data_IF_949007095692
#
_entry.id   IF_949007095692
#
_cell.length_a   1.000
_cell.length_b   1.000
_cell.length_c   1.000
_cell.angle_alpha   90.00
_cell.angle_beta   90.00
_cell.angle_gamma   90.00
#
_symmetry.space_group_name_H-M   'P 1'
#
loop_
_entity.id
_entity.type
_entity.pdbx_description
1 polymer ?
#
# COMPACT_ATOMS: atom_id res chain seq x y z
N UNK A 1 56.06 -8.31 46.36
CA UNK A 1 55.11 -8.55 46.82
C UNK A 1 54.25 -6.48 46.78
N UNK A 2 53.66 -6.07 45.43
CA UNK A 2 52.70 -6.14 44.59
C UNK A 2 52.84 -5.06 44.09
N UNK A 3 52.17 -5.24 42.58
CA UNK A 3 51.93 -3.96 41.70
C UNK A 3 50.45 -3.83 41.28
N UNK A 4 50.02 -3.06 41.65
CA UNK A 4 48.58 -2.64 41.65
C UNK A 4 48.18 -1.79 39.62
N UNK A 5 47.59 -3.33 39.28
CA UNK A 5 46.88 -3.12 38.05
C UNK A 5 45.72 -2.00 38.32
N UNK A 6 46.14 -0.76 37.29
CA UNK A 6 44.97 0.06 37.21
C UNK A 6 44.10 -0.69 36.37
N UNK A 7 42.88 -1.51 36.49
CA UNK A 7 41.83 -1.69 35.52
C UNK A 7 41.25 -0.26 35.29
N UNK A 8 41.24 -0.01 34.05
CA UNK A 8 40.76 0.91 32.85
C UNK A 8 39.10 -0.05 32.30
N UNK A 9 38.19 0.45 33.43
CA UNK A 9 36.77 0.17 32.66
C UNK A 9 36.88 1.19 31.39
N UNK A 10 37.27 1.11 30.91
CA UNK A 10 36.72 1.66 28.96
C UNK A 10 35.17 1.56 29.01
N UNK A 11 33.91 2.62 29.17
CA UNK A 11 33.00 2.88 28.73
C UNK A 11 33.06 3.17 27.61
N UNK A 12 32.76 1.70 27.15
CA UNK A 12 32.23 2.25 25.40
C UNK A 12 30.75 3.32 25.47
N UNK A 13 31.33 4.10 25.48
CA UNK A 13 29.57 5.07 24.85
C UNK A 13 29.46 4.43 23.76
N UNK A 14 28.05 3.54 23.79
CA UNK A 14 27.67 3.29 22.36
C UNK A 14 26.73 4.79 22.57
N UNK A 15 27.39 5.80 21.77
CA UNK A 15 26.36 6.70 20.92
C UNK A 15 25.64 6.03 20.06
N UNK A 16 24.57 5.81 20.39
CA UNK A 16 23.21 5.05 19.67
C UNK A 16 23.83 6.42 18.06
N UNK A 17 23.79 5.57 17.05
CA UNK A 17 23.58 6.32 16.18
C UNK A 17 22.36 6.52 15.65
N UNK A 18 21.56 7.50 15.66
CA UNK A 18 20.45 7.79 15.55
C UNK A 18 20.74 8.08 13.76
N UNK A 19 20.24 6.71 13.52
CA UNK A 19 19.58 5.97 12.16
C UNK A 19 19.08 7.96 11.82
N UNK A 20 20.02 8.29 10.82
CA UNK A 20 19.68 9.47 10.12
C UNK A 20 18.66 8.33 9.02
N UNK A 21 17.59 9.24 9.42
CA UNK A 21 16.33 8.60 8.60
C UNK A 21 16.17 9.10 7.18
N UNK A 22 17.00 8.09 6.11
CA UNK A 22 16.94 8.48 4.74
C UNK A 22 15.38 7.65 4.28
N UNK A 23 14.70 8.11 4.57
CA UNK A 23 13.08 7.14 4.31
C UNK A 23 13.14 7.77 2.89
N UNK A 24 12.67 6.77 2.37
CA UNK A 24 12.35 6.52 1.13
C UNK A 24 10.99 7.42 1.01
N UNK A 25 10.84 8.02 -0.47
CA UNK A 25 9.45 9.11 -0.73
C UNK A 25 8.59 8.26 -1.60
N UNK A 26 7.71 8.64 -1.99
CA UNK A 26 6.98 8.28 -2.93
C UNK A 26 6.22 9.54 -3.57
N UNK A 27 6.46 10.39 -4.43
CA UNK A 27 6.06 11.57 -5.07
C UNK A 27 5.12 11.69 -5.82
N UNK A 28 3.65 12.21 -6.17
CA UNK A 28 2.44 12.52 -6.96
C UNK A 28 2.63 13.84 -7.05
N UNK A 29 3.05 14.19 -8.60
CA UNK A 29 2.67 15.15 -9.48
C UNK A 29 1.09 15.98 -9.14
N UNK A 30 0.52 16.77 -8.20
CA UNK A 30 -0.57 17.33 -8.56
C UNK A 30 -0.77 18.92 -8.24
N UNK A 31 -2.21 19.56 -9.06
CA UNK A 31 -2.36 20.80 -9.25
C UNK A 31 -1.49 21.47 -8.32
N UNK A 32 -2.17 21.72 -7.15
CA UNK A 32 -1.49 22.37 -6.00
C UNK A 32 0.29 22.19 -6.17
N UNK A 33 1.19 23.75 -6.80
CA UNK A 33 2.13 24.08 -6.31
C UNK A 33 3.57 23.00 -5.52
N UNK A 34 2.80 22.06 -5.10
CA UNK A 34 3.61 21.58 -4.01
C UNK A 34 3.11 20.09 -4.26
N UNK A 35 3.56 19.32 -4.92
CA UNK A 35 3.57 17.82 -5.37
C UNK A 35 3.27 17.03 -3.69
N UNK A 36 2.23 16.20 -3.69
CA UNK A 36 2.19 15.37 -2.65
C UNK A 36 3.10 14.27 -2.51
N UNK A 37 4.46 14.42 -1.29
CA UNK A 37 5.31 13.75 -1.46
C UNK A 37 4.94 12.75 -0.02
N UNK A 38 5.29 10.87 0.18
CA UNK A 38 4.55 10.55 0.97
C UNK A 38 5.63 9.23 1.48
N UNK A 39 5.78 9.24 2.81
CA UNK A 39 6.85 8.72 3.38
C UNK A 39 6.65 7.01 2.96
N UNK A 40 7.54 5.82 2.33
CA UNK A 40 7.41 4.62 1.93
C UNK A 40 7.52 4.26 3.25
N UNK A 41 7.27 2.71 3.72
CA UNK A 41 7.13 2.27 4.80
C UNK A 41 8.46 1.09 4.34
N UNK A 42 9.57 1.03 5.16
CA UNK A 42 10.64 -0.27 4.86
C UNK A 42 11.11 -1.07 6.06
N UNK A 43 11.47 -2.30 5.62
CA UNK A 43 11.97 -2.98 6.70
C UNK A 43 13.17 -3.65 6.01
N UNK A 44 14.27 -4.41 7.18
CA UNK A 44 15.51 -5.34 6.44
C UNK A 44 15.07 -6.72 6.33
N UNK A 45 15.31 -7.30 5.62
CA UNK A 45 14.97 -8.45 5.13
C UNK A 45 16.25 -9.10 4.69
N UNK A 46 16.43 -10.29 5.34
CA UNK A 46 17.96 -11.70 4.96
C UNK A 46 17.21 -12.33 4.34
N UNK A 47 18.26 -13.46 3.15
CA UNK A 47 18.00 -14.41 2.41
C UNK A 47 17.29 -15.21 3.01
N UNK A 48 17.55 -15.64 4.20
CA UNK A 48 16.93 -17.09 5.29
C UNK A 48 14.95 -16.86 5.48
N UNK A 49 14.73 -15.62 4.90
CA UNK A 49 13.01 -15.57 4.95
C UNK A 49 12.56 -17.12 4.22
N UNK A 50 13.04 -17.54 3.21
CA UNK A 50 12.88 -18.34 2.40
C UNK A 50 13.75 -19.27 2.33
N UNK A 51 13.85 -20.54 2.01
CA UNK A 51 14.53 -21.56 2.12
C UNK A 51 15.16 -21.71 0.15
N UNK A 52 14.56 -20.97 -0.54
CA UNK A 52 15.15 -20.87 -1.86
C UNK A 52 15.75 -20.18 -1.99
N UNK A 53 16.23 -19.27 -1.27
CA UNK A 53 17.36 -18.38 -1.23
C UNK A 53 18.65 -18.06 0.06
N UNK A 54 18.20 -19.22 1.03
CA UNK A 54 19.30 -19.06 1.85
C UNK A 54 20.37 -19.81 2.12
N UNK A 55 20.63 -20.55 1.11
CA UNK A 55 22.18 -21.18 0.89
C UNK A 55 22.97 -20.42 -0.92
N UNK A 56 22.29 -19.29 -0.99
CA UNK A 56 22.81 -18.64 -2.66
C UNK A 56 23.78 -17.97 -2.26
N UNK A 57 24.34 -17.21 -3.28
CA UNK A 57 25.62 -16.20 -2.56
C UNK A 57 25.17 -14.71 -2.99
N UNK A 58 25.00 -13.97 -2.15
CA UNK A 58 24.44 -12.64 -1.87
C UNK A 58 25.44 -11.79 -1.78
N UNK A 59 27.07 -11.97 -1.77
CA UNK A 59 28.09 -11.47 -1.59
C UNK A 59 28.52 -10.88 -2.74
N UNK A 60 28.44 -10.92 -4.00
CA UNK A 60 28.13 -10.40 -5.26
C UNK A 60 27.72 -9.12 -5.05
N UNK A 61 28.18 -8.74 -6.71
CA UNK A 61 27.67 -6.84 -6.49
C UNK A 61 26.22 -6.99 -6.60
N UNK A 62 25.15 -5.95 -6.91
CA UNK A 62 24.13 -5.79 -6.86
C UNK A 62 23.20 -6.51 -8.36
N UNK A 63 24.12 -5.95 -9.20
CA UNK A 63 23.07 -6.64 -10.43
C UNK A 63 23.65 -8.23 -10.31
N UNK A 64 24.57 -9.04 -9.91
CA UNK A 64 24.40 -10.65 -9.32
C UNK A 64 23.47 -10.73 -8.87
N UNK A 65 23.10 -10.25 -7.52
CA UNK A 65 22.11 -10.58 -6.66
C UNK A 65 20.71 -10.35 -7.52
N UNK A 66 20.55 -9.55 -8.37
CA UNK A 66 19.19 -9.47 -8.95
C UNK A 66 19.00 -10.47 -9.90
N UNK A 67 20.58 -11.05 -10.26
CA UNK A 67 20.38 -12.46 -11.50
C UNK A 67 20.10 -13.34 -10.67
N UNK A 68 20.58 -13.49 -9.14
CA UNK A 68 20.20 -14.73 -8.16
C UNK A 68 19.21 -14.26 -7.52
N UNK A 69 18.34 -13.50 -7.43
CA UNK A 69 16.83 -13.47 -6.74
C UNK A 69 16.31 -13.81 -7.84
N UNK A 70 16.16 -13.09 -9.27
CA UNK A 70 15.43 -13.77 -10.18
C UNK A 70 15.04 -15.19 -10.82
N UNK A 71 16.15 -15.88 -10.46
CA UNK A 71 16.49 -16.86 -11.03
C UNK A 71 15.55 -17.95 -9.61
N UNK A 72 15.25 -17.44 -8.37
CA UNK A 72 15.42 -18.33 -7.41
C UNK A 72 14.09 -17.82 -6.74
N UNK A 73 13.41 -16.43 -7.39
CA UNK A 73 12.16 -16.26 -6.91
C UNK A 73 10.85 -17.38 -7.48
N UNK A 74 10.96 -18.09 -8.74
CA UNK A 74 10.17 -19.01 -8.80
C UNK A 74 9.93 -20.17 -7.92
N UNK A 75 11.01 -20.55 -6.87
CA UNK A 75 11.06 -21.49 -6.24
C UNK A 75 10.45 -20.93 -4.55
N UNK A 76 10.31 -19.75 -4.36
CA UNK A 76 9.63 -19.30 -3.00
C UNK A 76 8.05 -20.02 -2.87
N UNK A 77 7.70 -19.94 -4.34
CA UNK A 77 6.16 -20.36 -3.87
C UNK A 77 5.85 -19.03 -4.11
N UNK A 78 6.02 -17.92 -4.36
CA UNK A 78 5.26 -16.71 -4.25
C UNK A 78 4.69 -15.98 -5.84
N UNK A 79 3.84 -15.70 -6.15
CA UNK A 79 3.54 -15.26 -7.47
C UNK A 79 3.64 -13.90 -7.86
N UNK A 80 4.10 -13.23 -7.04
CA UNK A 80 4.65 -11.93 -7.17
C UNK A 80 5.54 -11.33 -6.29
N UNK A 81 6.11 -10.18 -6.38
CA UNK A 81 7.13 -9.33 -5.24
C UNK A 81 5.75 -8.86 -3.97
N UNK A 82 4.89 -8.50 -4.68
CA UNK A 82 3.47 -7.84 -3.82
C UNK A 82 3.54 -9.06 -2.38
N UNK A 83 3.07 -10.39 -3.15
CA UNK A 83 2.95 -11.35 -2.46
C UNK A 83 3.64 -11.91 -0.85
N UNK A 84 5.42 -12.00 -1.23
CA UNK A 84 6.62 -11.72 -1.21
C UNK A 84 6.72 -11.02 0.18
N UNK A 85 6.80 -9.66 0.17
CA UNK A 85 7.26 -8.35 0.39
C UNK A 85 5.78 -8.35 1.62
N UNK A 86 4.40 -8.42 0.99
CA UNK A 86 3.14 -8.54 1.80
C UNK A 86 4.02 -9.17 3.66
N UNK A 87 4.22 -11.07 3.11
CA UNK A 87 4.63 -11.85 4.24
C UNK A 87 5.78 -11.27 4.81
N UNK A 88 7.02 -10.88 4.61
CA UNK A 88 7.78 -10.70 5.36
C UNK A 88 7.48 -8.86 6.31
N UNK A 89 6.58 -8.51 5.62
CA UNK A 89 6.10 -7.31 6.00
C UNK A 89 4.83 -7.15 7.45
N UNK A 90 5.01 -8.67 7.54
CA UNK A 90 3.47 -9.27 8.49
C UNK A 90 3.65 -8.38 10.05
N UNK A 91 2.55 -8.34 10.71
CA UNK A 91 1.97 -7.33 11.63
C UNK A 91 3.45 -6.98 12.85
N UNK A 92 4.45 -7.71 12.75
CA UNK A 92 5.29 -7.17 13.97
C UNK A 92 6.65 -6.23 13.20
N UNK A 93 6.25 -5.98 12.19
CA UNK A 93 7.00 -4.91 11.45
C UNK A 93 6.28 -3.35 11.21
N UNK A 94 6.94 -2.59 11.24
CA UNK A 94 6.36 -1.07 10.76
C UNK A 94 5.84 -1.10 9.79
N UNK A 95 5.46 -2.09 9.07
CA UNK A 95 4.92 -1.68 7.20
C UNK A 95 3.69 -2.91 7.33
N UNK A 96 2.89 -2.84 8.15
CA UNK A 96 1.90 -3.73 8.57
C UNK A 96 0.35 -2.79 8.34
N UNK A 97 0.52 -1.84 7.56
CA UNK A 97 -0.87 -0.88 7.18
C UNK A 97 -0.96 -1.51 5.73
N UNK A 98 -2.21 -2.17 5.65
CA UNK A 98 -3.04 -2.37 4.06
C UNK A 98 -3.65 -1.04 4.21
N UNK A 99 -3.91 -0.32 4.81
CA UNK A 99 -4.52 0.96 4.37
C UNK A 99 -3.83 2.58 4.55
N UNK A 100 -3.06 3.34 3.81
CA UNK A 100 -2.83 4.29 4.20
C UNK A 100 -4.19 5.31 4.30
N UNK A 101 -3.76 6.14 5.10
CA UNK A 101 -4.96 7.31 4.95
C UNK A 101 -4.82 8.30 3.99
N UNK A 102 -3.56 8.25 3.30
CA UNK A 102 -2.87 8.90 1.98
C UNK A 102 -4.33 8.58 0.50
N UNK A 103 -4.65 9.70 0.11
CA UNK A 103 -5.73 10.01 -1.32
C UNK A 103 -4.79 11.21 -2.41
N UNK A 104 -4.25 10.18 -2.74
CA UNK A 104 -3.81 10.72 -4.23
C UNK A 104 -5.07 11.66 -5.28
N UNK A 105 -4.89 12.56 -6.17
CA UNK A 105 -5.78 12.63 -6.94
C UNK A 105 -5.02 12.66 -8.45
N UNK A 106 -5.97 11.81 -9.10
CA UNK A 106 -5.34 12.02 -10.53
C UNK A 106 -6.30 12.54 -11.46
N UNK A 107 -5.65 13.01 -12.27
CA UNK A 107 -6.62 14.06 -13.10
C UNK A 107 -6.80 13.80 -14.71
N UNK A 108 -5.69 12.12 -14.85
CA UNK A 108 -4.87 11.60 -16.38
C UNK A 108 -5.52 10.32 -16.24
N UNK A 109 -5.45 10.31 -17.49
CA UNK A 109 -5.57 8.13 -17.84
C UNK A 109 -4.12 8.00 -17.56
N UNK A 110 -2.86 8.77 -17.21
CA UNK A 110 -1.06 8.72 -17.44
C UNK A 110 -1.03 9.69 -16.61
N UNK A 111 -0.26 9.36 -15.68
CA UNK A 111 0.54 10.06 -14.94
C UNK A 111 1.92 9.69 -14.40
N UNK A 112 3.38 10.44 -14.19
CA UNK A 112 4.11 10.37 -13.58
C UNK A 112 3.95 9.93 -11.78
N UNK A 113 4.86 9.20 -11.71
CA UNK A 113 5.25 9.47 -9.99
C UNK A 113 7.01 9.15 -10.21
N UNK A 114 7.24 9.61 -8.89
CA UNK A 114 8.05 9.90 -8.99
C UNK A 114 9.06 9.01 -7.00
N UNK A 115 9.95 8.04 -7.45
CA UNK A 115 10.48 7.31 -5.89
C UNK A 115 11.85 8.13 -5.75
N UNK A 116 11.86 8.11 -4.68
CA UNK A 116 13.09 8.72 -4.34
C UNK A 116 14.04 8.28 -3.07
N UNK A 117 14.80 7.16 -3.19
CA UNK A 117 15.34 7.24 -1.82
C UNK A 117 17.04 7.48 -1.34
N UNK A 118 16.49 8.50 -0.14
CA UNK A 118 18.35 9.09 -0.23
C UNK A 118 19.20 8.23 0.39
N UNK A 119 18.99 6.71 1.16
CA UNK A 119 20.03 5.95 1.07
C UNK A 119 21.02 5.48 -0.05
N UNK A 120 19.94 5.62 -1.13
CA UNK A 120 20.71 5.05 -2.57
C UNK A 120 21.68 5.64 -2.80
N UNK A 121 23.18 5.23 -3.27
CA UNK A 121 23.79 6.17 -3.71
C UNK A 121 24.05 6.99 -4.59
N UNK A 122 23.31 6.92 -5.67
CA UNK A 122 22.55 8.36 -6.73
C UNK A 122 21.14 8.73 -6.46
N UNK A 123 20.29 8.52 -5.46
CA UNK A 123 19.03 8.28 -5.19
C UNK A 123 18.32 7.87 -6.45
N UNK A 124 16.93 7.74 -6.29
CA UNK A 124 15.91 6.81 -6.99
C UNK A 124 15.88 5.61 -6.43
N UNK A 125 16.22 4.48 -7.41
CA UNK A 125 15.78 3.26 -6.89
C UNK A 125 17.55 2.68 -6.76
N UNK A 126 18.00 1.53 -5.69
CA UNK A 126 18.57 0.43 -5.25
C UNK A 126 18.53 -0.52 -6.25
N UNK A 127 19.56 -1.32 -6.52
CA UNK A 127 19.07 -2.84 -7.55
C UNK A 127 18.39 -3.93 -7.44
N UNK A 128 17.73 -4.35 -7.86
CA UNK A 128 16.31 -4.77 -7.56
C UNK A 128 14.98 -5.23 -7.94
N UNK A 129 13.90 -6.11 -7.45
CA UNK A 129 12.86 -5.75 -8.33
C UNK A 129 11.92 -4.97 -7.31
N UNK A 130 11.21 -4.44 -8.60
CA UNK A 130 9.47 -4.10 -7.98
C UNK A 130 8.71 -4.24 -8.80
N UNK A 131 7.60 -3.71 -8.13
CA UNK A 131 6.04 -3.51 -8.70
C UNK A 131 5.06 -2.37 -8.17
N UNK A 132 4.43 -2.02 -9.28
CA UNK A 132 3.05 -1.49 -8.95
C UNK A 132 1.92 -1.73 -9.28
N UNK A 133 1.32 -1.68 -8.36
CA UNK A 133 -0.40 -2.16 -8.65
C UNK A 133 -1.41 -1.57 -8.47
N UNK A 134 -2.30 -1.45 -9.49
CA UNK A 134 -3.74 -0.37 -9.07
C UNK A 134 -4.33 -1.75 -9.26
N UNK A 135 -5.31 -1.78 -7.63
CA UNK A 135 -6.40 -2.45 -7.37
C UNK A 135 -5.93 -4.14 -7.55
N UNK A 136 -5.68 -4.74 -8.13
CA UNK A 136 -4.98 -6.09 -8.47
C UNK A 136 -4.66 -6.62 -9.81
N UNK A 137 -4.11 -5.39 -10.48
CA UNK A 137 -3.83 -5.05 -11.68
C UNK A 137 -2.33 -4.25 -11.69
N UNK A 138 -1.25 -5.24 -11.93
CA UNK A 138 0.55 -4.81 -12.06
C UNK A 138 0.08 -3.90 -13.57
N UNK A 139 0.60 -2.63 -13.36
CA UNK A 139 1.12 -1.14 -13.63
C UNK A 139 2.07 -0.74 -14.26
N UNK A 140 3.20 -1.16 -13.44
CA UNK A 140 4.71 -1.37 -13.21
C UNK A 140 5.28 -2.16 -12.44
N UNK A 141 6.48 -3.06 -13.63
CA UNK A 141 7.06 -4.31 -12.88
C UNK A 141 8.45 -4.10 -13.97
N UNK A 142 9.55 -4.21 -13.34
CA UNK A 142 10.76 -4.85 -13.64
C UNK A 142 11.29 -5.63 -12.48
N UNK A 143 12.55 -6.42 -13.30
CA UNK A 143 13.55 -7.37 -12.10
C UNK A 143 14.43 -6.43 -11.45
N UNK A 144 14.77 -5.16 -12.35
CA UNK A 144 15.86 -4.84 -11.75
C UNK A 144 15.59 -2.71 -11.98
N UNK A 145 14.95 -2.43 -10.75
CA UNK A 145 13.95 -0.95 -11.11
C UNK A 145 15.53 0.31 -11.71
N UNK A 146 16.75 0.08 -11.15
CA UNK A 146 17.70 0.32 -10.82
C UNK A 146 18.05 1.23 -12.47
N UNK A 147 18.39 -0.44 -13.29
CA UNK A 147 18.13 -0.68 -14.66
C UNK A 147 16.84 0.23 -15.73
N UNK A 148 15.91 -0.24 -14.75
CA UNK A 148 14.22 0.37 -15.76
C UNK A 148 13.97 1.73 -15.46
N UNK A 149 14.19 2.29 -14.30
CA UNK A 149 14.24 3.70 -14.24
C UNK A 149 15.51 4.27 -13.54
N UNK A 150 16.60 4.86 -14.34
CA UNK A 150 17.74 4.78 -13.89
C UNK A 150 18.11 6.70 -13.28
N UNK A 151 16.94 7.10 -13.58
CA UNK A 151 17.03 8.71 -13.07
C UNK A 151 16.79 8.75 -11.81
N UNK A 152 16.90 9.91 -11.00
CA UNK A 152 17.18 10.39 -9.49
C UNK A 152 16.49 11.93 -9.36
N UNK A 153 15.07 11.65 -9.04
CA UNK A 153 14.65 10.58 -8.47
C UNK A 153 13.86 9.91 -9.74
N UNK A 154 14.08 8.69 -9.63
CA UNK A 154 13.08 7.26 -10.37
C UNK A 154 11.77 7.79 -11.19
N UNK A 155 12.03 8.08 -12.62
CA UNK A 155 9.94 8.41 -12.97
C UNK A 155 10.02 7.49 -13.37
N UNK A 156 7.93 7.09 -13.04
CA UNK A 156 7.55 5.87 -13.20
C UNK A 156 6.55 6.50 -14.05
N UNK A 157 5.98 5.92 -15.00
CA UNK A 157 4.65 6.51 -15.83
C UNK A 157 3.93 5.12 -15.24
N UNK A 158 2.74 6.11 -14.81
CA UNK A 158 1.69 5.23 -14.47
C UNK A 158 0.21 5.28 -15.41
N UNK A 159 -0.04 4.02 -15.87
CA UNK A 159 -1.45 3.96 -16.63
C UNK A 159 -2.79 3.52 -15.51
N UNK A 160 -3.57 4.80 -15.27
CA UNK A 160 -4.71 4.88 -14.69
C UNK A 160 -6.07 4.79 -15.14
N UNK A 161 -5.67 4.59 -16.49
CA UNK A 161 -7.20 4.39 -17.65
C UNK A 161 -8.16 3.04 -16.73
N UNK A 162 -7.03 1.98 -15.74
CA UNK A 162 -8.34 1.03 -15.34
C UNK A 162 -8.70 1.31 -14.02
N UNK A 163 -7.99 2.32 -13.40
CA UNK A 163 -8.05 2.75 -11.91
C UNK A 163 -9.97 2.95 -12.28
N UNK A 164 -10.73 2.90 -11.65
CA UNK A 164 -12.29 3.38 -11.50
C UNK A 164 -12.47 5.12 -11.15
N UNK A 165 -13.51 5.32 -10.56
CA UNK A 165 -13.56 6.68 -9.91
C UNK A 165 -12.58 6.57 -8.82
N UNK A 166 -12.30 5.42 -7.64
CA UNK A 166 -11.37 5.63 -7.05
C UNK A 166 -10.44 3.61 -7.23
N UNK A 167 -9.49 3.90 -6.66
CA UNK A 167 -8.79 2.33 -6.66
C UNK A 167 -7.44 2.67 -5.54
N UNK A 168 -6.90 1.39 -5.12
CA UNK A 168 -5.67 1.48 -4.42
C UNK A 168 -4.72 1.17 -5.04
N UNK A 169 -3.78 2.00 -5.16
CA UNK A 169 -2.32 2.29 -5.40
C UNK A 169 -1.72 1.49 -4.35
N UNK A 170 -0.37 0.37 -4.81
CA UNK A 170 -0.14 -0.84 -3.93
C UNK A 170 1.74 -0.98 -4.43
N UNK A 171 2.65 -0.21 -4.01
CA UNK A 171 3.62 -0.20 -4.12
C UNK A 171 4.87 -0.67 -3.63
N UNK A 172 5.53 -1.65 -4.01
CA UNK A 172 6.60 -2.62 -3.70
C UNK A 172 8.26 -2.66 -3.84
N UNK A 173 9.04 -2.36 -3.30
CA UNK A 173 10.70 -2.50 -4.05
C UNK A 173 11.26 -3.05 -2.97
N UNK A 174 11.92 -3.92 -3.55
CA UNK A 174 13.59 -4.81 -3.04
C UNK A 174 14.57 -4.40 -3.40
N UNK A 175 15.29 -3.64 -2.38
CA UNK A 175 17.16 -3.56 -2.75
C UNK A 175 17.71 -4.74 -2.35
N UNK A 176 18.44 -5.41 -3.09
CA UNK A 176 19.41 -6.45 -2.91
C UNK A 176 20.97 -6.35 -2.98
N UNK A 177 21.17 -4.99 -2.33
CA UNK A 177 22.71 -4.73 -1.58
C UNK A 177 23.13 -5.20 -0.35
N UNK A 178 23.78 -6.50 -1.15
CA UNK A 178 24.36 -7.42 -0.16
C UNK A 178 23.43 -8.36 0.51
N UNK A 179 23.50 -8.86 1.66
CA UNK A 179 23.04 -9.77 2.62
C UNK A 179 21.86 -9.62 3.44
N UNK A 180 21.78 -7.97 3.73
CA UNK A 180 20.74 -7.01 4.54
C UNK A 180 19.79 -6.58 3.28
N UNK A 181 18.86 -6.99 3.06
CA UNK A 181 17.96 -6.56 1.71
C UNK A 181 16.82 -5.40 2.54
N UNK A 182 16.70 -4.44 1.84
CA UNK A 182 15.55 -3.17 2.02
C UNK A 182 14.63 -3.63 1.26
N UNK A 183 12.64 -4.29 1.84
CA UNK A 183 12.17 -4.48 1.43
C UNK A 183 10.89 -3.13 1.82
N UNK A 184 10.55 -2.69 0.45
CA UNK A 184 9.81 -1.20 0.36
C UNK A 184 8.48 -1.64 0.11
N UNK A 185 7.71 -0.80 1.35
CA UNK A 185 6.14 -0.79 0.87
C UNK A 185 5.52 0.48 0.84
N UNK A 186 4.75 1.01 0.31
CA UNK A 186 3.09 1.70 0.54
C UNK A 186 2.13 1.36 -0.17
N UNK A 187 1.07 1.83 0.45
CA UNK A 187 -0.37 2.12 -0.09
C UNK A 187 -1.02 3.32 0.04
N UNK A 188 -1.64 3.57 -1.05
CA UNK A 188 -2.40 4.96 -1.43
C UNK A 188 -3.56 4.64 -1.49
N UNK A 189 -5.04 5.38 -1.18
CA UNK A 189 -5.91 5.31 -1.73
C UNK A 189 -5.74 6.47 -3.06
N UNK A 190 -6.47 6.23 -4.40
CA UNK A 190 -6.54 6.71 -5.70
C UNK A 190 -7.71 7.45 -5.79
N UNK A 191 -7.74 8.70 -6.40
CA UNK A 191 -9.17 9.09 -6.58
C UNK A 191 -9.14 9.91 -8.19
N UNK A 192 -9.82 9.60 -9.39
CA UNK A 192 -9.66 9.87 -10.56
C UNK A 192 -11.00 11.39 -10.37
N UNK A 193 -10.24 12.67 -11.07
CA UNK A 193 -11.20 13.75 -11.15
C UNK A 193 -11.37 13.68 -13.15
N UNK A 194 -12.26 13.44 -13.74
CA UNK A 194 -12.91 14.03 -14.38
C UNK A 194 -12.65 15.15 -14.83
N UNK A 195 -12.00 15.20 -16.13
CA UNK A 195 -11.61 16.85 -16.76
C UNK A 195 -12.94 17.69 -17.45
N UNK A 196 -14.42 17.04 -16.71
CA UNK A 196 -15.62 17.94 -16.75
C UNK A 196 -15.67 19.05 -16.07
N UNK A 197 -15.22 18.99 -15.08
CA UNK A 197 -15.30 19.95 -13.99
C UNK A 197 -14.86 21.54 -14.19
N UNK A 198 -13.13 21.44 -15.49
CA UNK A 198 -12.63 22.73 -15.33
C UNK A 198 -12.48 23.26 -16.72
N UNK A 199 -13.60 23.98 -16.89
CA UNK A 199 -13.94 25.44 -17.87
C UNK A 199 -15.22 25.73 -17.79
N UNK A 200 -15.86 26.62 -16.69
CA UNK A 200 -16.19 27.74 -17.00
C UNK A 200 -15.71 29.00 -16.41
N UNK A 201 -14.99 29.98 -16.55
CA UNK A 201 -14.73 31.22 -16.31
C UNK A 201 -16.04 32.46 -15.99
N UNK A 202 -15.37 32.55 -15.10
CA UNK A 202 -15.71 33.99 -14.09
C UNK A 202 -17.40 34.48 -14.26
N UNK A 203 -18.79 33.90 -13.78
CA UNK A 203 -19.69 34.55 -13.75
C UNK A 203 -20.57 34.20 -12.40
N UNK A 204 -20.71 34.53 -10.82
CA UNK A 204 -20.97 34.33 -10.09
C UNK A 204 -22.08 32.92 -10.49
N UNK A 205 -21.99 31.83 -9.88
CA UNK A 205 -23.09 30.86 -9.33
C UNK A 205 -23.32 30.74 -8.38
N UNK A 206 -24.31 30.69 -7.78
CA UNK A 206 -24.91 30.36 -6.06
C UNK A 206 -23.83 29.34 -5.82
N UNK A 207 -23.84 28.99 -4.14
CA UNK A 207 -23.20 28.42 -3.04
C UNK A 207 -23.53 26.92 -3.83
N UNK A 208 -23.06 25.98 -4.17
CA UNK A 208 -22.99 24.54 -4.39
C UNK A 208 -22.13 23.86 -3.53
N UNK A 209 -23.43 23.64 -2.50
CA UNK A 209 -23.02 22.59 -0.75
C UNK A 209 -22.93 21.45 -1.63
N UNK A 210 -21.65 20.59 -0.90
CA UNK A 210 -21.41 19.36 -0.87
C UNK A 210 -22.38 18.07 -0.09
N UNK A 211 -23.16 17.46 -1.78
CA UNK A 211 -23.56 16.48 -0.80
C UNK A 211 -22.20 15.48 0.40
N UNK A 212 -22.65 15.52 1.26
CA UNK A 212 -22.54 14.37 2.08
C UNK A 212 -23.43 13.18 2.57
N UNK A 213 -23.09 11.95 1.89
CA UNK A 213 -23.63 10.90 2.46
C UNK A 213 -22.81 9.88 3.27
N UNK A 214 -23.68 9.97 4.52
CA UNK A 214 -23.02 8.66 5.57
C UNK A 214 -23.82 7.69 5.27
N UNK A 215 -22.99 6.64 4.80
CA UNK A 215 -23.16 5.48 5.05
C UNK A 215 -23.24 5.02 6.42
N UNK A 216 -23.99 4.48 7.24
CA UNK A 216 -23.88 3.82 8.34
C UNK A 216 -23.92 2.66 8.54
N UNK A 217 -23.13 1.46 8.56
CA UNK A 217 -22.93 0.23 9.25
C UNK A 217 -23.25 -0.52 10.46
N UNK A 218 -24.61 -1.11 10.43
CA UNK A 218 -24.86 -1.86 11.99
C UNK A 218 -25.16 -3.36 11.16
N UNK A 219 -24.60 -3.92 12.31
CA UNK A 219 -24.77 -5.47 12.39
C UNK A 219 -26.09 -6.05 13.72
N UNK A 220 -26.71 -6.53 13.53
CA UNK A 220 -27.06 -7.72 14.61
C UNK A 220 -27.36 -8.91 14.98
N UNK A 221 -27.26 -9.76 15.82
CA UNK A 221 -26.80 -10.77 15.63
C UNK A 221 -28.57 -11.57 16.47
N UNK A 222 -29.25 -11.71 15.84
CA UNK A 222 -30.46 -12.72 16.35
C UNK A 222 -31.14 -13.50 16.81
N UNK A 223 -30.05 -13.76 18.21
CA UNK A 223 -30.43 -15.27 18.82
C UNK A 223 -29.91 -16.65 18.19
N UNK A 224 -29.34 -17.46 19.23
CA UNK A 224 -28.74 -18.38 19.02
C UNK A 224 -29.17 -19.79 17.89
N UNK A 225 -30.38 -19.55 17.70
CA UNK A 225 -30.91 -20.46 16.97
C UNK A 225 -31.56 -20.32 15.99
N UNK A 226 -31.24 -19.22 15.53
CA UNK A 226 -31.57 -18.91 13.41
C UNK A 226 -30.24 -17.87 12.98
N UNK A 227 -30.11 -18.84 12.01
CA UNK A 227 -28.71 -18.26 11.18
C UNK A 227 -29.49 -17.47 10.35
N UNK A 228 -29.90 -16.18 10.28
CA UNK A 228 -30.42 -15.10 9.59
C UNK A 228 -29.66 -14.25 9.69
N UNK A 229 -28.91 -14.19 8.68
CA UNK A 229 -28.40 -12.48 8.53
C UNK A 229 -29.13 -11.92 7.53
N UNK A 230 -29.58 -10.15 8.11
CA UNK A 230 -30.11 -9.18 7.73
C UNK A 230 -29.27 -8.60 7.63
N UNK A 231 -28.93 -8.17 6.07
CA UNK A 231 -28.76 -6.54 5.19
C UNK A 231 -29.96 -5.54 5.24
N UNK A 232 -29.64 -4.30 5.97
CA UNK A 232 -30.60 -3.66 5.78
C UNK A 232 -29.40 -2.31 5.73
N UNK A 233 -29.94 -1.67 4.29
CA UNK A 233 -29.08 -0.42 3.79
C UNK A 233 -30.08 0.57 3.94
N UNK A 234 -29.85 1.52 4.41
CA UNK A 234 -30.43 2.63 4.58
C UNK A 234 -30.03 3.77 4.19
N UNK A 235 -30.20 4.45 2.82
CA UNK A 235 -30.03 5.41 2.46
C UNK A 235 -30.67 6.72 2.78
N UNK A 236 -30.40 8.02 3.43
CA UNK A 236 -30.68 8.95 4.23
C UNK A 236 -30.13 9.89 3.00
N UNK A 237 -30.90 10.92 2.04
CA UNK A 237 -31.31 12.67 1.47
C UNK A 237 -31.60 13.38 2.12
N UNK A 238 -31.06 14.34 2.21
CA UNK A 238 -31.61 15.44 2.56
C UNK A 238 -31.55 16.55 1.81
N UNK A 239 -32.50 17.40 0.94
CA UNK A 239 -32.27 18.35 -0.34
C UNK A 239 -33.62 19.50 0.33
N UNK A 240 -32.72 20.64 0.16
CA UNK A 240 -33.47 21.71 0.53
C UNK A 240 -33.99 22.87 -1.05
N UNK A 241 -34.91 22.82 -1.62
CA UNK A 241 -35.30 23.43 -2.79
C UNK A 241 -36.93 24.37 -2.76
N UNK A 242 -36.87 25.51 -2.34
CA UNK A 242 -38.24 26.55 -2.50
C UNK A 242 -39.36 26.05 -1.39
N UNK A 243 -38.99 26.12 -0.09
CA UNK A 243 -39.51 25.87 0.87
C UNK A 243 -40.00 24.68 0.93
N UNK A 244 -39.75 23.28 0.33
CA UNK A 244 -40.04 22.32 0.54
C UNK A 244 -38.96 21.32 1.28
N UNK A 245 -39.29 20.13 2.34
CA UNK A 245 -38.64 19.03 2.75
C UNK A 245 -38.58 18.19 1.59
N UNK A 246 -37.78 17.54 0.83
CA UNK A 246 -38.15 16.18 0.43
C UNK A 246 -37.05 15.28 0.78
N UNK A 247 -37.84 14.19 2.41
CA UNK A 247 -37.26 13.43 2.58
C UNK A 247 -37.01 12.06 1.74
N UNK A 248 -36.36 11.13 1.03
CA UNK A 248 -36.41 10.16 0.33
C UNK A 248 -35.52 9.03 1.44
N UNK A 249 -36.44 7.89 1.80
CA UNK A 249 -36.12 7.00 2.49
C UNK A 249 -36.32 5.68 1.72
N UNK A 250 -35.30 4.85 0.89
CA UNK A 250 -35.34 3.54 0.22
C UNK A 250 -34.75 2.44 1.86
N UNK A 251 -35.76 1.48 1.66
CA UNK A 251 -35.26 0.95 2.76
C UNK A 251 -35.39 -0.82 1.96
N UNK A 252 -34.31 -1.23 2.08
CA UNK A 252 -34.21 -2.40 1.12
C UNK A 252 -33.50 -3.71 1.92
N UNK A 253 -34.92 -4.77 2.43
CA UNK A 253 -34.18 -5.94 3.40
C UNK A 253 -34.29 -7.05 2.66
N UNK A 254 -32.70 -7.66 2.72
CA UNK A 254 -32.73 -9.23 1.69
C UNK A 254 -32.85 -10.38 3.07
N UNK A 255 -33.62 -10.99 2.74
CA UNK A 255 -33.72 -12.62 3.58
C UNK A 255 -33.10 -13.29 3.28
N UNK A 256 -31.48 -14.38 3.58
CA UNK A 256 -31.26 -15.58 3.43
C UNK A 256 -32.37 -17.19 3.39
N UNK A 257 -32.49 -17.61 2.54
CA UNK A 257 -33.69 -18.97 2.97
C UNK A 257 -33.01 -19.81 3.65
N UNK A 258 -34.11 -20.42 4.48
CA UNK A 258 -33.20 -21.71 5.85
C UNK A 258 -33.12 -23.00 5.02
N UNK A 259 -31.80 -23.39 5.56
CA UNK A 259 -31.44 -24.38 5.18
C UNK A 259 -32.17 -25.71 5.91
N UNK A 260 -33.19 -26.21 5.21
CA UNK A 260 -33.71 -27.48 6.50
C UNK A 260 -32.70 -28.78 6.70
N UNK A 261 -32.29 -29.23 8.13
CA UNK A 261 -32.05 -30.58 8.29
C UNK A 261 -32.77 -31.33 8.05
N UNK A 262 -32.20 -32.71 7.47
CA UNK A 262 -32.67 -33.52 6.99
C UNK A 262 -32.99 -34.42 8.39
N UNK A 263 -34.16 -35.36 8.70
CA UNK A 263 -34.77 -35.64 9.81
C UNK A 263 -34.02 -37.02 10.39
N UNK A 264 -33.47 -36.93 11.74
CA UNK A 264 -32.87 -37.71 12.22
C UNK A 264 -33.98 -39.24 12.78
N UNK A 265 -33.56 -40.69 12.19
CA UNK A 265 -34.21 -41.56 12.71
C UNK A 265 -34.42 -41.68 13.83
N UNK A 266 -35.34 -42.30 15.27
CA UNK A 266 -35.40 -42.80 15.91
C UNK A 266 -34.98 -44.35 16.47
N UNK A 267 -33.85 -44.33 17.30
CA UNK A 267 -33.61 -45.86 17.36
C UNK A 267 -34.03 -46.76 18.04
N UNK A 268 -34.21 -48.32 17.54
CA UNK A 268 -34.61 -49.31 18.30
C UNK A 268 -33.18 -50.25 18.10
#
# INVERSE_FOLDING_TARGET
MGASLLYFVGAWLFIPITAVSGAAVLSFPTESTSGLSVPVCSTTVGPCVNGAFADLNWTRDACSNVDTFTQAFPLTGFSSLREFIDDVCSPSSACDSESSTDIVTVETDSQQIYWDDEAAAEGGFEHGPCELWLDEVVVVKANNCAVAFPTSPATCAVDYSRCSDCCVLRFYALALTGVEWQAFKHVAGIQRVSKTDSMESIETPAPVEHFLSRVTWSWAIADVDELVASLSVRLRGSGHHANTNLELSIDTSVRGATVTPAPSHPSA
#
